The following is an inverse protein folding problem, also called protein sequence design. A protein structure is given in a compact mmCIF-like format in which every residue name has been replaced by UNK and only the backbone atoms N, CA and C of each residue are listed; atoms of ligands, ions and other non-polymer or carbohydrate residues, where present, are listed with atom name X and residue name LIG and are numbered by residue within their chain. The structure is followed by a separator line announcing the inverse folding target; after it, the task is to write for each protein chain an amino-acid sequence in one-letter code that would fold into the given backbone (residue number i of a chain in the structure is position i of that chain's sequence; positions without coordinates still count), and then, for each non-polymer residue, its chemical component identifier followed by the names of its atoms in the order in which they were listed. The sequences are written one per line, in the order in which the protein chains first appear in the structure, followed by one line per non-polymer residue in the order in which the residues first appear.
data_IF_211241261124
#
_entry.id   IF_211241261124
#
_cell.length_a   1.000
_cell.length_b   1.000
_cell.length_c   1.000
_cell.angle_alpha   90.00
_cell.angle_beta   90.00
_cell.angle_gamma   90.00
#
_symmetry.space_group_name_H-M   'P 1'
#
loop_
_entity.id
_entity.type
_entity.pdbx_description
1 polymer ?
#
# COMPACT_ATOMS: atom_id res chain seq x y z
N UNK A 1 -11.00 4.26 -29.16
CA UNK A 1 -12.15 4.55 -29.87
C UNK A 1 -13.64 4.33 -28.62
N UNK A 2 -14.48 5.66 -28.85
CA UNK A 2 -15.56 5.12 -27.71
C UNK A 2 -16.84 4.62 -27.74
N UNK A 3 -16.97 3.93 -26.87
CA UNK A 3 -18.09 2.81 -26.97
C UNK A 3 -19.50 3.52 -27.82
N UNK A 4 -20.19 2.03 -27.98
CA UNK A 4 -21.62 2.59 -28.65
C UNK A 4 -22.27 3.93 -28.09
N UNK A 5 -22.03 4.42 -26.59
CA UNK A 5 -22.72 5.42 -26.17
C UNK A 5 -21.76 6.23 -25.28
N UNK A 6 -20.89 6.32 -26.19
CA UNK A 6 -19.40 7.80 -26.38
C UNK A 6 -18.81 7.42 -24.93
N UNK A 7 -18.68 6.61 -24.25
CA UNK A 7 -17.52 6.47 -23.27
C UNK A 7 -16.38 6.15 -24.34
N UNK A 8 -15.36 6.81 -23.08
CA UNK A 8 -14.34 6.70 -23.86
C UNK A 8 -13.50 5.55 -22.71
N UNK A 9 -12.96 4.56 -23.25
CA UNK A 9 -12.52 3.64 -22.44
C UNK A 9 -11.17 4.19 -22.33
N UNK A 10 -10.56 4.00 -21.11
CA UNK A 10 -9.14 4.56 -20.81
C UNK A 10 -8.15 2.93 -21.30
N UNK A 11 -7.28 3.44 -21.65
CA UNK A 11 -6.58 2.92 -22.59
C UNK A 11 -5.49 2.11 -21.12
N UNK A 12 -5.38 2.96 -20.17
CA UNK A 12 -4.92 2.47 -19.08
C UNK A 12 -4.32 3.89 -17.83
N UNK A 13 -3.74 3.20 -16.62
CA UNK A 13 -3.96 4.29 -16.09
C UNK A 13 -2.36 3.95 -15.54
N UNK A 14 -1.50 4.82 -15.11
CA UNK A 14 -0.73 5.11 -14.31
C UNK A 14 -0.75 5.93 -13.18
N UNK A 15 -0.46 4.86 -11.66
CA UNK A 15 -0.04 5.59 -10.40
C UNK A 15 0.89 5.95 -10.19
N UNK A 16 1.28 7.53 -9.92
CA UNK A 16 3.14 7.26 -9.47
C UNK A 16 3.20 7.97 -8.66
N UNK A 17 3.78 7.38 -7.63
CA UNK A 17 3.88 7.39 -6.13
C UNK A 17 5.44 7.62 -6.00
N UNK A 18 6.33 7.79 -7.03
CA UNK A 18 7.15 8.92 -6.77
C UNK A 18 7.74 9.64 -6.15
N UNK A 19 8.57 10.13 -5.02
CA UNK A 19 8.56 10.92 -4.06
C UNK A 19 7.28 10.59 -2.97
N UNK A 20 6.46 9.88 -2.83
CA UNK A 20 5.31 9.67 -1.93
C UNK A 20 5.83 9.06 -0.61
N UNK A 21 6.03 10.31 0.53
CA UNK A 21 6.88 9.23 1.90
C UNK A 21 5.62 8.47 2.65
N UNK A 22 4.45 8.44 1.98
CA UNK A 22 2.97 7.97 2.81
C UNK A 22 2.32 8.54 3.15
N UNK A 23 1.50 8.11 3.90
CA UNK A 23 0.38 8.87 4.92
C UNK A 23 -0.89 8.01 6.06
N UNK A 24 -1.80 8.18 5.65
CA UNK A 24 -2.71 7.08 6.26
C UNK A 24 -2.74 5.82 6.10
N UNK A 25 -2.65 4.56 6.57
CA UNK A 25 -2.60 3.04 5.96
C UNK A 25 -4.18 3.18 5.56
N UNK A 26 -5.50 3.62 6.05
CA UNK A 26 -6.92 3.60 5.06
C UNK A 26 -6.65 3.87 3.91
N UNK A 27 -6.10 5.09 3.49
CA UNK A 27 -5.60 5.57 2.30
C UNK A 27 -4.85 5.34 0.80
N UNK A 28 -3.82 4.34 1.61
CA UNK A 28 -3.11 3.37 1.31
C UNK A 28 -4.36 1.85 0.66
N UNK A 29 -5.12 1.60 1.72
CA UNK A 29 -6.15 0.01 1.03
C UNK A 29 -7.39 1.12 0.60
N UNK A 30 -7.62 2.16 0.60
CA UNK A 30 -8.69 2.78 -0.11
C UNK A 30 -8.36 3.10 -1.84
N UNK A 31 -7.02 3.42 -2.10
CA UNK A 31 -6.10 3.44 -3.00
C UNK A 31 -6.07 2.12 -3.92
N UNK A 32 -6.00 0.94 -2.98
CA UNK A 32 -5.72 -0.32 -3.92
C UNK A 32 -7.08 -0.93 -4.06
N UNK A 33 -8.29 -0.38 -3.03
CA UNK A 33 -9.40 -0.91 -3.55
C UNK A 33 -10.24 -0.32 -4.51
N UNK A 34 -9.50 1.12 -5.12
CA UNK A 34 -9.87 1.50 -6.67
C UNK A 34 -9.68 0.18 -7.85
N UNK A 35 -8.66 -0.32 -7.69
CA UNK A 35 -8.08 -1.62 -8.55
C UNK A 35 -8.19 -3.32 -7.95
N UNK A 36 -8.47 -3.12 -7.04
CA UNK A 36 -8.60 -4.53 -6.28
C UNK A 36 -10.36 -4.96 -6.07
N UNK A 37 -10.32 -6.39 -5.70
CA UNK A 37 -11.79 -6.86 -5.76
C UNK A 37 -11.91 -7.61 -4.62
N UNK A 38 -11.70 -7.00 -3.51
CA UNK A 38 -11.76 -7.52 -2.49
C UNK A 38 -10.08 -8.41 -1.91
N UNK A 39 -10.11 -9.44 -0.83
CA UNK A 39 -9.13 -9.70 -1.03
C UNK A 39 -7.78 -9.10 0.17
N UNK A 40 -6.89 -9.32 0.67
CA UNK A 40 -6.08 -8.58 1.70
C UNK A 40 -5.09 -7.70 1.09
N UNK A 41 -4.94 -6.66 1.38
CA UNK A 41 -4.05 -5.74 0.94
C UNK A 41 -2.50 -5.47 1.83
N UNK A 42 -2.59 -5.79 3.00
CA UNK A 42 -1.75 -5.46 4.00
C UNK A 42 -2.29 -6.53 5.56
N UNK A 43 -1.02 -7.26 6.11
CA UNK A 43 -1.11 -7.86 7.43
C UNK A 43 -0.45 -6.95 8.52
N UNK A 44 -1.41 -7.10 9.56
CA UNK A 44 -0.13 -5.82 10.20
C UNK A 44 0.43 -6.96 11.79
N UNK A 45 1.44 -7.52 12.11
CA UNK A 45 2.01 -7.97 12.76
C UNK A 45 2.38 -7.78 13.96
N UNK A 46 2.55 -7.64 15.37
CA UNK A 46 2.48 -7.09 16.59
C UNK A 46 2.70 -8.09 17.73
N UNK A 47 3.60 -8.10 18.31
CA UNK A 47 4.26 -8.71 19.13
C UNK A 47 3.34 -9.41 19.91
N UNK A 48 2.94 -10.93 20.40
CA UNK A 48 1.86 -11.09 21.12
C UNK A 48 0.55 -10.66 20.97
N UNK A 49 0.47 -10.59 19.80
CA UNK A 49 -0.59 -10.76 19.05
C UNK A 49 -1.24 -11.32 17.73
N UNK A 50 -2.52 -11.80 17.84
CA UNK A 50 -2.98 -12.62 16.05
C UNK A 50 -2.37 -11.40 15.28
N UNK A 51 -2.19 -12.09 13.95
CA UNK A 51 -2.01 -10.67 12.90
C UNK A 51 -3.09 -10.42 12.62
N UNK A 52 -3.05 -9.26 12.40
CA UNK A 52 -4.35 -8.53 11.61
C UNK A 52 -4.59 -8.49 10.09
N UNK A 53 -5.24 -8.76 9.31
CA UNK A 53 -5.59 -8.94 7.92
C UNK A 53 -6.60 -7.28 7.79
N UNK A 54 -6.18 -6.70 7.17
CA UNK A 54 -6.95 -5.43 6.10
C UNK A 54 -6.96 -5.40 4.93
N UNK A 55 -8.01 -6.24 4.46
CA UNK A 55 -8.69 -6.17 3.20
C UNK A 55 -8.96 -5.04 2.15
N UNK A 56 -8.91 -5.26 0.99
CA UNK A 56 -9.31 -4.23 -0.25
C UNK A 56 -11.24 -4.00 -0.33
N UNK A 57 -11.67 -2.99 -0.10
CA UNK A 57 -13.00 -3.05 -0.58
C UNK A 57 -13.61 -3.63 -1.99
N UNK A 58 -14.67 -4.70 -2.05
CA UNK A 58 -14.77 -5.35 -3.31
C UNK A 58 -15.36 -4.51 -4.48
N UNK A 59 -15.22 -4.42 -5.83
CA UNK A 59 -16.13 -3.83 -6.48
C UNK A 59 -15.16 -3.04 -7.31
N UNK A 60 -13.73 -2.55 -7.15
CA UNK A 60 -12.82 -2.18 -7.91
C UNK A 60 -12.50 -2.67 -9.12
N UNK A 61 -11.68 -1.98 -10.17
CA UNK A 61 -11.82 -2.05 -11.43
C UNK A 61 -10.40 -2.91 -11.34
N UNK A 62 -10.58 -4.04 -11.77
CA UNK A 62 -9.77 -5.30 -12.13
C UNK A 62 -9.09 -5.73 -13.80
N UNK A 63 -9.40 -5.07 -14.07
CA UNK A 63 -9.27 -4.50 -15.67
C UNK A 63 -8.57 -3.65 -16.70
N UNK A 64 -8.50 -2.78 -16.19
CA UNK A 64 -8.19 -1.56 -16.77
C UNK A 64 -6.48 -1.70 -17.07
N UNK A 65 -5.64 -1.86 -17.65
CA UNK A 65 -4.34 -2.12 -17.43
C UNK A 65 -3.71 -1.35 -16.04
N UNK A 66 -2.92 -1.00 -15.38
CA UNK A 66 -2.39 -0.66 -14.14
C UNK A 66 -1.08 -0.79 -14.39
N UNK A 67 0.11 0.42 -14.05
CA UNK A 67 1.12 1.01 -14.11
C UNK A 67 1.48 1.37 -12.50
N UNK A 68 2.04 0.91 -12.11
CA UNK A 68 2.74 2.24 -10.70
C UNK A 68 3.96 2.42 -10.43
N UNK A 69 4.91 3.95 -10.75
CA UNK A 69 5.48 4.58 -10.65
C UNK A 69 5.99 4.37 -9.00
N UNK A 70 7.24 4.04 -9.15
CA UNK A 70 7.91 4.33 -7.63
C UNK A 70 9.34 4.60 -7.46
N UNK A 71 10.09 4.89 -6.41
CA UNK A 71 11.47 5.68 -6.18
C UNK A 71 11.75 5.47 -4.85
N UNK A 72 13.19 5.88 -4.69
CA UNK A 72 13.45 5.74 -2.97
C UNK A 72 13.08 6.77 -2.23
N UNK A 73 11.85 7.57 -2.93
CA UNK A 73 10.94 8.73 -1.92
C UNK A 73 9.57 8.03 -1.66
N UNK A 74 9.70 6.81 -2.27
CA UNK A 74 8.11 5.86 -1.94
C UNK A 74 8.35 5.23 -0.78
N UNK A 75 7.38 5.67 0.33
CA UNK A 75 7.91 4.78 1.84
C UNK A 75 6.41 4.65 2.43
N UNK A 76 6.34 4.01 3.28
CA UNK A 76 5.09 3.42 4.29
C UNK A 76 3.78 3.07 3.45
N UNK A 77 3.31 3.92 3.87
CA UNK A 77 1.70 3.81 3.27
C UNK A 77 1.27 3.39 2.00
N UNK A 78 2.48 4.00 1.51
CA UNK A 78 2.46 3.91 -0.31
C UNK A 78 3.43 3.10 -0.63
N UNK A 79 4.20 2.25 0.16
CA UNK A 79 4.80 0.98 -0.14
C UNK A 79 3.78 -0.75 0.07
N UNK A 80 3.02 -0.24 1.01
CA UNK A 80 1.92 -1.18 1.74
C UNK A 80 0.95 -1.17 0.33
N UNK A 81 0.49 -0.13 -0.43
CA UNK A 81 -0.86 0.03 -1.76
C UNK A 81 -0.14 -0.63 -2.79
N UNK A 82 1.40 -0.45 -2.80
CA UNK A 82 2.21 -0.98 -4.08
C UNK A 82 2.23 -2.58 -4.41
N UNK A 83 3.33 -3.13 -2.61
CA UNK A 83 3.42 -4.63 -2.44
C UNK A 83 1.79 -4.79 -2.81
N UNK A 84 1.05 -4.54 -2.17
CA UNK A 84 -0.43 -5.26 -2.69
C UNK A 84 -0.63 -5.27 -4.19
N UNK A 85 -0.74 -4.39 -4.59
CA UNK A 85 -1.10 -4.07 -6.64
C UNK A 85 -0.08 -4.90 -6.87
N UNK A 86 1.11 -4.96 -6.43
CA UNK A 86 2.77 -6.13 -7.15
C UNK A 86 1.83 -7.45 -6.47
N UNK A 87 1.85 -7.97 -5.11
CA UNK A 87 1.82 -9.22 -4.85
C UNK A 87 0.55 -10.05 -5.58
N UNK A 88 -0.48 -9.30 -5.90
CA UNK A 88 -1.95 -9.52 -6.61
C UNK A 88 -2.06 -9.67 -8.29
N UNK A 89 -0.31 -9.82 -8.44
CA UNK A 89 -0.44 -9.17 -9.95
C UNK A 89 -1.43 -8.61 -10.70
N UNK A 90 -2.03 -7.23 -9.93
CA UNK A 90 -2.62 -6.50 -10.49
C UNK A 90 -2.40 -5.09 -11.40
N UNK A 91 -0.73 -5.22 -10.96
CA UNK A 91 -0.18 -3.77 -11.26
C UNK A 91 1.00 -3.88 -12.24
N UNK A 92 1.65 -3.45 -13.16
CA UNK A 92 3.22 -3.67 -13.24
C UNK A 92 3.96 -2.65 -12.50
N UNK A 93 4.48 -3.39 -11.31
CA UNK A 93 5.36 -2.15 -11.00
C UNK A 93 6.93 -1.65 -11.41
N UNK A 94 7.22 -0.44 -11.53
CA UNK A 94 8.73 0.13 -12.21
C UNK A 94 8.99 1.59 -11.66
N UNK A 95 10.20 1.44 -11.68
CA UNK A 95 10.97 2.47 -10.87
C UNK A 95 12.21 2.09 -10.15
N UNK A 96 12.61 2.70 -9.21
CA UNK A 96 13.57 2.30 -8.32
C UNK A 96 13.15 1.44 -6.98
N UNK A 97 14.35 1.23 -6.46
CA UNK A 97 13.76 0.34 -5.20
C UNK A 97 12.79 1.17 -4.39
N UNK A 98 12.20 1.23 -3.19
CA UNK A 98 11.39 2.08 -2.33
C UNK A 98 12.23 2.06 -0.88
N UNK A 99 11.99 2.97 -0.47
CA UNK A 99 12.44 3.23 1.12
C UNK A 99 12.45 2.15 1.81
N UNK A 100 11.62 1.61 2.21
CA UNK A 100 11.78 -0.01 2.97
C UNK A 100 11.24 0.75 4.64
N UNK A 101 10.11 1.26 4.29
CA UNK A 101 9.45 2.03 5.95
C UNK A 101 8.35 0.97 6.39
N UNK A 102 8.70 -0.74 6.71
CA UNK A 102 7.53 -1.28 7.07
C UNK A 102 7.36 -1.46 8.50
N UNK A 103 7.78 -0.64 9.46
CA UNK A 103 7.63 -0.81 10.51
C UNK A 103 6.45 0.17 11.36
N UNK A 104 5.59 -0.37 12.09
CA UNK A 104 4.94 0.79 12.64
C UNK A 104 4.64 1.29 14.18
N UNK A 105 5.27 2.54 14.47
CA UNK A 105 5.71 3.01 15.72
C UNK A 105 4.36 4.09 16.22
N UNK A 106 3.90 3.61 17.05
CA UNK A 106 3.25 4.38 18.42
C UNK A 106 4.21 5.33 19.03
N UNK A 107 3.27 7.00 19.49
CA UNK A 107 3.81 7.42 20.31
C UNK A 107 3.34 7.47 21.48
N UNK A 108 4.15 7.19 22.95
CA UNK A 108 3.52 7.19 24.33
C UNK A 108 4.17 8.94 24.94
N UNK A 109 2.53 9.51 25.30
CA UNK A 109 3.31 10.51 25.92
C UNK A 109 3.69 10.05 27.14
N UNK A 110 4.29 10.76 28.13
CA UNK A 110 4.82 10.20 29.45
C UNK A 110 4.46 11.81 30.12
N UNK A 111 4.61 11.36 31.97
CA UNK A 111 3.93 11.94 32.64
C UNK A 111 4.45 13.85 32.56
N UNK A 112 5.54 13.33 32.13
CA UNK A 112 6.53 14.99 32.07
C UNK A 112 6.05 16.08 30.81
N UNK A 113 5.34 15.51 30.00
CA UNK A 113 5.04 16.04 28.72
C UNK A 113 5.60 15.48 27.57
N UNK A 114 6.97 14.82 27.34
CA UNK A 114 7.69 14.24 26.34
C UNK A 114 6.87 12.85 26.04
N UNK A 115 7.55 12.63 24.69
CA UNK A 115 6.62 11.44 24.05
C UNK A 115 7.97 10.20 23.45
N UNK A 116 7.55 9.07 23.78
CA UNK A 116 8.78 8.16 22.84
C UNK A 116 7.58 7.25 22.20
N UNK A 117 8.58 7.23 20.88
CA UNK A 117 8.39 6.39 20.06
C UNK A 117 8.75 4.85 20.21
N UNK A 118 8.07 3.93 20.22
CA UNK A 118 7.87 2.56 20.15
C UNK A 118 7.78 1.80 18.64
N UNK A 119 8.87 1.20 17.88
CA UNK A 119 8.35 -0.14 16.77
C UNK A 119 7.40 -1.03 17.63
N UNK A 120 6.31 -1.18 17.54
CA UNK A 120 5.02 -1.65 17.90
C UNK A 120 4.54 -2.94 16.79
N UNK A 121 5.25 -3.22 15.56
CA UNK A 121 4.66 -4.21 14.43
C UNK A 121 5.46 -4.09 13.42
N UNK A 122 5.08 -4.53 12.35
CA UNK A 122 5.35 -4.73 10.91
C UNK A 122 4.17 -4.59 10.21
N UNK A 123 4.19 -4.15 8.73
CA UNK A 123 3.74 -4.41 7.97
C UNK A 123 4.06 -5.61 6.92
N UNK A 124 3.45 -6.44 6.75
CA UNK A 124 3.79 -7.74 5.65
C UNK A 124 2.85 -7.30 4.41
N UNK A 125 2.95 -7.91 3.06
CA UNK A 125 2.63 -7.36 1.88
C UNK A 125 1.79 -8.64 1.86
N UNK A 126 0.43 -8.84 0.94
CA UNK A 126 -0.15 -10.28 0.92
C UNK A 126 0.57 -11.40 0.72
N UNK A 127 1.47 -11.44 0.15
CA UNK A 127 2.71 -12.43 -0.05
C UNK A 127 3.64 -13.08 0.99
N UNK A 128 3.03 -12.33 2.23
CA UNK A 128 4.10 -12.36 3.46
C UNK A 128 5.44 -11.73 3.15
N UNK A 129 5.56 -10.89 2.42
CA UNK A 129 6.68 -10.08 2.48
C UNK A 129 7.32 -8.95 3.12
N UNK A 130 8.04 -9.04 4.33
CA UNK A 130 8.25 -7.54 5.54
C UNK A 130 8.62 -6.74 4.33
N UNK A 131 8.03 -5.68 4.41
CA UNK A 131 8.37 -4.12 3.68
C UNK A 131 10.17 -3.31 4.46
N UNK A 132 10.06 -4.14 5.83
CA UNK A 132 11.17 -3.21 6.36
C UNK A 132 12.39 -3.74 5.88
N UNK A 133 13.16 -2.16 5.80
CA UNK A 133 14.70 -2.02 5.36
C UNK A 133 14.69 -2.90 3.86
N UNK A 134 13.47 -3.29 3.26
CA UNK A 134 13.99 -3.94 1.87
C UNK A 134 13.38 -3.30 0.89
N UNK A 135 12.40 -2.43 0.82
CA UNK A 135 11.51 -1.67 0.01
C UNK A 135 11.13 -2.57 -1.30
#
# INVERSE_FOLDING_TARGET
MPDRHGRRHLAGVVLDLRGNPGGLLNEAINTASVFLDGGVVVTFERRGAQPLRLDASAGGDTRTPLAVLVDGGTASAAEVGTGALQDRNRAVVGGSQTFGKGSVQEPKVLSDGSAIEFTVGSYLTPAGRSLDGVG
#
